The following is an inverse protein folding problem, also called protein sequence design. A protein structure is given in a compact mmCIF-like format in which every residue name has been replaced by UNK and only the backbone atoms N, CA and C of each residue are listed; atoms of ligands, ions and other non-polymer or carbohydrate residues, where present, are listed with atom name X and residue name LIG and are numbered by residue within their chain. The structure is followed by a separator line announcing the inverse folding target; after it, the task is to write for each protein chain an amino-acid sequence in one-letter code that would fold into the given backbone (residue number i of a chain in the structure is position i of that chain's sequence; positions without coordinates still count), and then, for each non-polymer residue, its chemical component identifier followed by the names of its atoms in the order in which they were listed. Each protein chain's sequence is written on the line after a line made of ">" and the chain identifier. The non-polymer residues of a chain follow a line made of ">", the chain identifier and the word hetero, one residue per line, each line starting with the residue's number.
data_IF_237005049071
#
_entry.id   IF_237005049071
#
_cell.length_a   1.000
_cell.length_b   1.000
_cell.length_c   1.000
_cell.angle_alpha   90.00
_cell.angle_beta   90.00
_cell.angle_gamma   90.00
#
_symmetry.space_group_name_H-M   'P 1'
#
loop_
_entity.id
_entity.type
_entity.pdbx_description
1 polymer ?
#
# COMPACT_ATOMS: atom_id res chain seq x y z
N UNK A 1 -24.04 -39.73 -54.44
CA UNK A 1 -22.67 -39.89 -54.86
C UNK A 1 -22.06 -39.40 -53.15
N UNK A 2 -21.65 -40.51 -52.87
CA UNK A 2 -20.63 -40.38 -51.66
C UNK A 2 -19.54 -39.72 -51.56
N UNK A 3 -19.44 -38.55 -50.45
CA UNK A 3 -18.07 -37.52 -49.81
C UNK A 3 -17.83 -38.22 -48.34
N UNK A 4 -17.06 -38.82 -48.11
CA UNK A 4 -16.01 -38.97 -47.47
C UNK A 4 -16.09 -38.19 -46.03
N UNK A 5 -16.41 -38.72 -44.86
CA UNK A 5 -15.99 -39.01 -43.78
C UNK A 5 -14.94 -38.80 -43.61
N UNK A 6 -14.03 -37.52 -43.13
CA UNK A 6 -12.61 -37.55 -42.30
C UNK A 6 -11.89 -37.44 -41.18
N UNK A 7 -11.55 -39.00 -40.34
CA UNK A 7 -11.51 -39.25 -39.31
C UNK A 7 -10.26 -38.48 -38.52
N UNK A 8 -10.68 -37.46 -37.21
CA UNK A 8 -9.69 -36.66 -36.49
C UNK A 8 -9.13 -37.68 -36.15
N UNK A 9 -7.38 -37.83 -35.39
CA UNK A 9 -7.25 -38.49 -35.11
C UNK A 9 -7.27 -37.75 -33.52
N UNK A 10 -7.31 -38.60 -32.42
CA UNK A 10 -8.02 -37.91 -30.92
C UNK A 10 -6.66 -37.32 -30.54
N UNK A 11 -6.31 -36.11 -29.67
CA UNK A 11 -5.83 -35.59 -29.32
C UNK A 11 -4.52 -36.22 -28.24
N UNK A 12 -3.16 -36.54 -28.71
CA UNK A 12 -2.52 -37.27 -27.97
C UNK A 12 -2.41 -36.55 -26.36
N UNK A 13 -2.56 -37.17 -25.33
CA UNK A 13 -2.78 -36.72 -23.66
C UNK A 13 -1.20 -36.23 -23.31
N UNK A 14 -0.75 -35.73 -23.84
CA UNK A 14 0.57 -35.59 -23.30
C UNK A 14 0.94 -35.14 -21.68
N UNK A 15 0.54 -36.29 -20.91
CA UNK A 15 1.16 -36.64 -19.13
C UNK A 15 2.21 -35.93 -18.83
N UNK A 16 1.74 -34.46 -18.49
CA UNK A 16 2.75 -33.91 -17.81
C UNK A 16 3.20 -34.97 -16.58
N UNK A 17 4.55 -35.29 -16.48
CA UNK A 17 5.05 -35.60 -15.92
C UNK A 17 5.08 -34.72 -14.61
N UNK A 18 4.43 -34.77 -13.70
CA UNK A 18 4.56 -34.58 -11.70
C UNK A 18 5.92 -34.95 -11.36
N UNK A 19 7.04 -34.12 -11.83
CA UNK A 19 8.22 -34.01 -11.14
C UNK A 19 8.02 -34.43 -9.41
N UNK A 20 7.39 -35.24 -8.60
CA UNK A 20 7.51 -35.47 -7.26
C UNK A 20 8.94 -34.77 -6.34
N UNK A 21 8.71 -33.46 -5.93
CA UNK A 21 9.69 -33.36 -5.54
C UNK A 21 10.28 -34.03 -4.52
N UNK A 22 11.25 -34.19 -4.41
CA UNK A 22 12.11 -35.08 -3.56
C UNK A 22 12.06 -34.89 -1.89
N UNK A 23 12.03 -35.50 -1.33
CA UNK A 23 11.71 -35.36 0.57
C UNK A 23 12.02 -34.35 0.60
N UNK A 24 13.18 -33.71 0.34
CA UNK A 24 14.57 -32.83 0.70
C UNK A 24 13.72 -31.21 -0.15
N UNK A 25 13.22 -31.62 -1.15
CA UNK A 25 12.69 -30.43 -1.92
C UNK A 25 11.47 -29.90 -0.90
N UNK A 26 10.56 -31.08 -0.49
CA UNK A 26 9.32 -30.85 0.24
C UNK A 26 9.49 -29.99 1.46
N UNK A 27 10.85 -30.64 2.32
CA UNK A 27 11.25 -29.54 3.27
C UNK A 27 11.54 -28.33 3.18
N UNK A 28 12.35 -28.19 1.93
CA UNK A 28 12.85 -26.94 1.69
C UNK A 28 11.40 -25.35 1.33
N UNK A 29 10.63 -26.10 0.58
CA UNK A 29 9.38 -25.35 0.44
C UNK A 29 8.97 -24.89 1.40
N UNK A 30 8.71 -25.88 2.72
CA UNK A 30 7.81 -25.91 4.00
C UNK A 30 8.42 -24.93 4.89
N UNK A 31 10.34 -24.98 4.65
CA UNK A 31 11.12 -23.58 5.66
C UNK A 31 10.56 -22.37 5.03
N UNK A 32 10.97 -22.35 3.84
CA UNK A 32 10.05 -20.81 3.09
C UNK A 32 9.05 -20.45 3.36
N UNK A 33 8.15 -21.20 3.28
CA UNK A 33 6.68 -20.70 3.83
C UNK A 33 6.48 -20.36 5.24
N UNK A 34 7.45 -21.20 6.24
CA UNK A 34 7.40 -20.89 7.54
C UNK A 34 7.95 -19.67 8.06
N UNK A 35 9.06 -19.34 7.39
CA UNK A 35 10.35 -18.80 7.32
C UNK A 35 9.61 -17.12 6.47
N UNK A 36 8.99 -17.16 5.90
CA UNK A 36 7.81 -15.78 4.85
C UNK A 36 7.00 -15.80 5.80
N UNK A 37 6.16 -16.65 6.25
CA UNK A 37 4.77 -16.49 7.40
C UNK A 37 5.09 -15.91 8.63
N UNK A 38 5.94 -17.38 9.29
CA UNK A 38 6.16 -16.73 10.34
C UNK A 38 7.28 -15.49 10.65
N UNK A 39 8.40 -15.13 9.94
CA UNK A 39 9.04 -13.94 9.87
C UNK A 39 8.48 -12.64 9.95
N UNK A 40 7.07 -12.75 9.43
CA UNK A 40 6.06 -11.16 9.36
C UNK A 40 5.60 -11.17 10.81
N UNK A 41 5.22 -12.88 11.29
CA UNK A 41 4.66 -12.40 12.81
C UNK A 41 5.23 -11.87 13.79
N UNK A 42 6.69 -12.69 13.32
CA UNK A 42 7.73 -12.45 14.67
C UNK A 42 8.26 -10.51 14.84
N UNK A 43 7.84 -10.50 13.11
CA UNK A 43 8.45 -8.84 13.58
C UNK A 43 7.80 -7.70 13.55
N UNK A 44 5.93 -8.34 13.71
CA UNK A 44 5.14 -7.75 14.21
C UNK A 44 4.78 -8.02 15.95
N UNK A 45 5.50 -8.70 16.30
CA UNK A 45 5.10 -8.82 17.57
C UNK A 45 6.72 -8.37 18.05
N UNK A 46 7.71 -8.53 17.56
CA UNK A 46 8.89 -7.67 17.90
C UNK A 46 8.15 -6.36 17.61
N UNK A 47 7.96 -5.66 16.77
CA UNK A 47 7.20 -4.41 17.00
C UNK A 47 6.51 -3.62 17.87
N UNK A 48 6.03 -4.90 18.39
CA UNK A 48 4.89 -4.26 19.84
C UNK A 48 5.35 -4.35 20.82
N UNK A 49 6.55 -5.38 21.00
CA UNK A 49 7.66 -5.52 22.21
C UNK A 49 8.40 -4.19 22.53
N UNK A 50 8.52 -3.87 20.88
CA UNK A 50 9.69 -2.78 21.25
C UNK A 50 9.21 -1.28 21.24
N UNK A 51 7.88 -1.26 20.67
CA UNK A 51 6.86 -0.65 21.00
C UNK A 51 6.51 0.03 22.87
N UNK A 52 6.11 -0.84 23.15
CA UNK A 52 5.56 -1.29 24.59
C UNK A 52 7.14 -0.99 25.31
N UNK A 53 8.43 -1.25 25.28
CA UNK A 53 9.27 -0.64 25.99
C UNK A 53 9.61 0.57 26.03
N UNK A 54 9.50 1.56 24.67
CA UNK A 54 9.33 2.91 24.10
C UNK A 54 8.64 3.50 25.22
N UNK A 55 6.90 3.27 25.48
CA UNK A 55 6.09 3.98 26.16
C UNK A 55 6.32 3.66 26.98
N UNK A 56 7.19 2.45 28.07
CA UNK A 56 7.95 2.49 29.36
C UNK A 56 8.62 2.96 29.63
N UNK A 57 9.37 3.72 28.91
CA UNK A 57 11.04 4.36 28.87
C UNK A 57 10.44 5.85 28.68
N UNK A 58 9.24 5.99 27.89
CA UNK A 58 8.72 7.68 27.75
C UNK A 58 7.74 7.50 29.41
N UNK A 59 6.91 6.45 29.79
CA UNK A 59 6.42 6.54 31.19
C UNK A 59 6.63 6.91 32.03
N UNK A 60 7.63 7.22 32.77
CA UNK A 60 9.00 7.31 33.82
C UNK A 60 9.52 8.67 33.81
N UNK A 61 9.99 9.02 32.23
CA UNK A 61 10.97 9.63 32.56
C UNK A 61 10.50 11.25 32.08
N UNK A 62 10.46 12.16 32.46
CA UNK A 62 10.44 13.51 31.90
C UNK A 62 11.26 13.98 31.01
N UNK A 63 11.13 13.48 29.76
CA UNK A 63 12.62 13.27 29.04
C UNK A 63 11.91 14.02 27.59
N UNK A 64 12.80 15.24 27.65
CA UNK A 64 12.94 15.88 26.21
C UNK A 64 11.80 16.00 25.79
N UNK A 65 10.75 16.11 25.87
CA UNK A 65 9.68 16.69 25.50
C UNK A 65 9.43 18.20 26.22
N UNK A 66 9.35 17.66 27.34
CA UNK A 66 9.36 18.51 28.36
C UNK A 66 11.00 19.91 28.41
N UNK A 67 11.80 19.82 27.64
CA UNK A 67 12.61 19.69 27.38
C UNK A 67 12.60 21.02 26.37
N UNK A 68 12.37 20.07 25.16
CA UNK A 68 11.58 20.77 23.89
C UNK A 68 10.73 21.95 23.80
N UNK A 69 9.39 21.78 24.99
CA UNK A 69 8.29 22.36 25.03
C UNK A 69 8.90 23.59 25.88
N UNK A 70 9.65 23.27 27.31
CA UNK A 70 10.35 24.28 28.23
C UNK A 70 11.21 25.08 27.45
N UNK A 71 12.13 24.91 26.75
CA UNK A 71 13.10 25.73 25.87
C UNK A 71 12.05 26.03 24.80
N UNK A 72 11.14 25.95 23.81
CA UNK A 72 10.09 26.73 23.28
C UNK A 72 9.84 27.95 23.90
N UNK A 73 9.45 27.86 25.41
CA UNK A 73 8.11 28.45 26.12
C UNK A 73 9.19 29.77 27.14
N UNK A 74 10.42 29.49 27.22
CA UNK A 74 11.07 30.37 28.00
C UNK A 74 12.06 31.24 27.84
N UNK A 75 12.08 31.44 26.61
CA UNK A 75 13.42 31.77 25.69
C UNK A 75 12.27 32.85 24.72
N UNK A 76 13.15 34.58 25.64
CA UNK A 76 12.43 35.96 24.79
C UNK A 76 13.45 36.64 23.36
N UNK A 77 13.69 35.40 22.43
CA UNK A 77 14.74 35.61 21.14
C UNK A 77 14.78 34.39 20.65
N UNK A 78 14.08 33.10 20.58
CA UNK A 78 14.11 31.90 19.66
C UNK A 78 13.23 31.89 19.35
N UNK A 79 12.17 32.43 18.84
CA UNK A 79 10.85 32.02 18.07
C UNK A 79 11.00 31.39 17.21
N UNK A 80 12.49 31.38 16.28
CA UNK A 80 12.38 30.92 14.81
C UNK A 80 12.47 29.45 14.90
N UNK A 81 13.14 28.91 16.22
CA UNK A 81 12.63 27.40 16.42
C UNK A 81 11.86 26.43 16.22
N UNK A 82 10.68 27.72 17.33
CA UNK A 82 9.63 27.04 17.38
C UNK A 82 8.81 26.88 15.84
N UNK A 83 8.46 27.83 14.81
CA UNK A 83 8.20 28.35 13.74
C UNK A 83 9.18 26.92 12.96
N UNK A 84 10.15 26.66 12.87
CA UNK A 84 11.14 25.70 11.79
C UNK A 84 10.09 24.39 12.14
N UNK A 85 10.20 23.67 13.69
CA UNK A 85 9.70 22.93 14.02
C UNK A 85 7.79 22.69 13.72
N UNK A 86 7.13 23.81 13.79
CA UNK A 86 5.47 23.71 13.41
C UNK A 86 5.56 24.13 11.68
N UNK A 87 6.47 24.27 11.04
CA UNK A 87 6.81 24.45 9.79
C UNK A 87 7.12 22.85 9.15
N UNK A 88 7.46 22.42 9.89
CA UNK A 88 7.88 20.60 9.18
C UNK A 88 6.77 20.17 9.51
N UNK A 89 6.14 20.06 10.49
CA UNK A 89 4.53 18.97 10.85
C UNK A 89 3.43 19.71 10.18
N UNK A 90 3.86 20.79 9.89
CA UNK A 90 2.43 21.60 8.81
C UNK A 90 2.69 21.20 7.33
N UNK A 91 4.50 21.37 7.07
CA UNK A 91 4.51 21.32 5.50
C UNK A 91 4.31 18.98 5.33
N UNK A 92 4.60 18.44 6.55
CA UNK A 92 4.25 17.26 6.19
C UNK A 92 3.11 16.94 6.11
N UNK A 93 2.54 17.45 6.93
CA UNK A 93 0.81 17.32 6.78
C UNK A 93 0.49 17.43 5.64
N UNK A 94 0.51 18.74 5.21
CA UNK A 94 -0.18 19.14 3.68
C UNK A 94 0.36 18.55 2.64
N UNK A 95 1.60 17.56 2.42
CA UNK A 95 2.08 16.38 1.66
C UNK A 95 1.13 15.56 2.10
N UNK A 96 0.97 14.83 2.70
CA UNK A 96 0.48 13.76 3.58
C UNK A 96 -1.53 13.92 3.36
N UNK A 97 -2.01 14.97 3.43
CA UNK A 97 -4.06 15.55 3.13
C UNK A 97 -3.26 15.58 1.64
N UNK A 98 -2.66 16.15 1.10
CA UNK A 98 -2.76 16.02 -0.62
C UNK A 98 -2.44 14.80 -1.41
N UNK A 99 -2.19 13.95 -0.47
CA UNK A 99 -1.71 12.22 -1.13
C UNK A 99 -3.11 11.66 -0.53
N UNK A 100 -3.67 12.16 0.53
CA UNK A 100 -5.06 11.42 1.05
C UNK A 100 -5.90 11.52 -0.25
N UNK A 101 -6.38 13.27 0.02
CA UNK A 101 -6.93 13.25 -1.00
C UNK A 101 -7.24 13.02 -2.59
N UNK A 102 -6.07 12.86 -2.86
CA UNK A 102 -5.84 12.02 -4.77
C UNK A 102 -6.26 11.00 -4.11
N UNK A 103 -6.49 9.71 -3.50
CA UNK A 103 -6.55 8.42 -3.37
C UNK A 103 -7.96 8.66 -3.50
N UNK A 104 -8.79 9.27 -2.44
CA UNK A 104 -10.19 9.59 -2.05
C UNK A 104 -10.55 10.25 -3.36
N UNK A 105 -10.09 11.05 -4.49
CA UNK A 105 -11.24 11.59 -5.62
C UNK A 105 -10.69 10.07 -6.90
N UNK A 106 -9.53 9.44 -6.24
CA UNK A 106 -9.28 8.48 -7.90
C UNK A 106 -10.25 7.44 -6.95
N UNK A 107 -10.73 6.76 -6.27
CA UNK A 107 -11.35 6.00 -5.94
C UNK A 107 -12.90 6.70 -6.05
N UNK A 108 -13.15 8.03 -5.60
CA UNK A 108 -14.65 8.05 -6.35
C UNK A 108 -14.70 8.09 -7.79
N UNK A 109 -14.23 8.72 -8.45
CA UNK A 109 -14.18 8.52 -10.10
C UNK A 109 -14.13 7.18 -10.38
N UNK A 110 -13.56 6.26 -10.10
CA UNK A 110 -13.49 4.73 -10.27
C UNK A 110 -14.92 4.29 -10.55
N UNK A 111 -15.61 4.58 -8.86
CA UNK A 111 -16.91 4.06 -8.47
C UNK A 111 -18.07 4.36 -9.41
N UNK A 112 -17.65 5.74 -9.78
CA UNK A 112 -18.88 6.72 -11.04
C UNK A 112 -18.59 6.08 -12.09
N UNK A 113 -17.65 5.90 -12.70
CA UNK A 113 -17.32 5.35 -14.07
C UNK A 113 -18.24 3.79 -14.00
N UNK A 114 -17.56 2.89 -12.97
CA UNK A 114 -18.40 1.48 -12.91
C UNK A 114 -20.10 1.64 -12.98
N UNK A 115 -20.62 3.14 -11.97
CA UNK A 115 -21.48 3.40 -11.75
C UNK A 115 -22.77 3.78 -13.11
N UNK A 116 -21.90 4.49 -13.92
CA UNK A 116 -22.32 5.02 -15.00
C UNK A 116 -22.10 4.33 -16.60
N UNK A 117 -21.11 3.66 -16.61
CA UNK A 117 -20.85 2.43 -17.19
C UNK A 117 -22.68 1.45 -16.95
N UNK A 118 -22.87 0.50 -16.14
CA UNK A 118 -23.91 0.24 -15.46
C UNK A 118 -25.31 1.05 -16.20
N UNK A 119 -25.28 2.45 -15.69
CA UNK A 119 -26.76 2.70 -16.02
C UNK A 119 -26.88 3.50 -17.72
N UNK A 120 -25.46 3.74 -18.29
CA UNK A 120 -25.71 4.27 -19.72
C UNK A 120 -24.50 3.60 -20.03
N UNK A 121 -24.26 2.53 -20.78
CA UNK A 121 -22.65 1.84 -21.23
C UNK A 121 -22.49 3.06 -22.31
N UNK A 122 -23.09 3.85 -23.41
CA UNK A 122 -23.36 4.96 -24.68
C UNK A 122 -22.41 6.11 -24.25
N UNK A 123 -22.59 6.67 -22.70
CA UNK A 123 -22.27 7.91 -21.88
C UNK A 123 -20.66 7.78 -22.54
N UNK A 124 -20.30 8.88 -23.48
CA UNK A 124 -18.98 9.70 -23.32
C UNK A 124 -18.51 10.49 -21.70
N UNK A 125 -17.41 10.14 -20.93
CA UNK A 125 -17.22 10.01 -19.94
C UNK A 125 -16.55 11.79 -20.08
N UNK A 126 -16.16 12.88 -18.98
CA UNK A 126 -15.97 14.07 -19.58
C UNK A 126 -14.86 14.70 -19.73
N UNK A 127 -13.92 13.38 -19.90
CA UNK A 127 -12.17 13.17 -20.28
C UNK A 127 -11.51 13.83 -19.33
N UNK A 128 -11.83 13.66 -17.85
CA UNK A 128 -11.21 14.28 -16.93
C UNK A 128 -10.18 13.10 -16.48
N UNK A 129 -8.89 13.02 -16.00
CA UNK A 129 -8.21 11.79 -15.59
C UNK A 129 -8.61 11.46 -14.21
N UNK A 130 -8.45 9.91 -14.12
CA UNK A 130 -9.47 9.57 -12.79
C UNK A 130 -8.45 10.46 -11.29
N UNK A 131 -7.19 11.09 -11.62
CA UNK A 131 -6.67 11.65 -10.58
C UNK A 131 -7.64 13.38 -9.91
N UNK A 132 -8.54 13.31 -11.13
CA UNK A 132 -8.70 14.90 -11.05
C UNK A 132 -8.04 16.12 -11.98
N UNK A 133 -7.10 16.02 -12.24
CA UNK A 133 -6.43 16.48 -12.72
C UNK A 133 -6.64 16.82 -14.09
N UNK A 134 -5.89 17.91 -15.21
CA UNK A 134 -6.61 18.52 -16.53
C UNK A 134 -6.13 17.98 -17.35
N UNK A 135 -6.46 17.03 -18.22
CA UNK A 135 -5.59 16.32 -19.23
C UNK A 135 -4.32 16.86 -19.67
N UNK A 136 -3.00 16.41 -19.93
CA UNK A 136 -1.88 16.88 -20.17
C UNK A 136 -1.77 17.47 -22.03
N UNK A 137 -2.81 17.04 -22.89
CA UNK A 137 -2.95 17.89 -23.70
C UNK A 137 -4.02 18.13 -23.95
N UNK A 138 -4.64 18.89 -23.33
CA UNK A 138 -5.73 19.88 -23.35
C UNK A 138 -4.98 21.60 -22.75
N UNK A 139 -3.37 21.82 -22.45
CA UNK A 139 -2.77 22.97 -21.91
C UNK A 139 -1.96 23.62 -23.31
#
# INVERSE_FOLDING_TARGET
>A
MAKGSKGGKPPSSGGKKRNTPSGLAALAELLTVVVSKGGLYLLIGYGIYTAGEIIKELAGKETHADIVIGWMLSGSGKSAGAFGVLALITSSWAVLERRFRRRKTETLTRRLRELEHRLDPDRSSSGLAETGETHPDDL
#
